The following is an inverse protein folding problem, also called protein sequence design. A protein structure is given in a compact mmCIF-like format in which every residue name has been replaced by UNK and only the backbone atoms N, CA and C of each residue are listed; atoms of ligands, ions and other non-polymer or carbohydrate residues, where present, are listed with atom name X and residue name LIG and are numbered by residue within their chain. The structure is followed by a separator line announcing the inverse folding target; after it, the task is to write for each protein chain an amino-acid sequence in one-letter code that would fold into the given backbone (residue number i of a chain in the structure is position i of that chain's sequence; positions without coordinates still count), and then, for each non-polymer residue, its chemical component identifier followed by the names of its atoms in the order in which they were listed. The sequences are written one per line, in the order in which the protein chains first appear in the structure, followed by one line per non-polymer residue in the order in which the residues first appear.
data_IF_629271307872
#
_entry.id   IF_629271307872
#
_cell.length_a   1.000
_cell.length_b   1.000
_cell.length_c   1.000
_cell.angle_alpha   90.00
_cell.angle_beta   90.00
_cell.angle_gamma   90.00
#
_symmetry.space_group_name_H-M   'P 1'
#
loop_
_entity.id
_entity.type
_entity.pdbx_description
1 polymer ?
#
# COMPACT_ATOMS: atom_id res chain seq x y z
N UNK A 1 37.29 10.43 -5.69
CA UNK A 1 35.82 10.61 -6.53
C UNK A 1 34.43 10.20 -5.19
N UNK A 2 34.53 9.21 -4.33
CA UNK A 2 33.39 9.52 -3.08
C UNK A 2 32.90 10.61 -2.69
N UNK A 3 33.81 11.96 -2.53
CA UNK A 3 33.63 13.00 -1.83
C UNK A 3 32.54 13.46 -3.15
N UNK A 4 33.07 14.05 -4.07
CA UNK A 4 32.11 14.23 -5.25
C UNK A 4 30.57 14.07 -5.73
N UNK A 5 30.96 12.77 -5.30
CA UNK A 5 29.01 12.06 -5.43
C UNK A 5 28.36 11.94 -4.21
N UNK A 6 28.57 11.91 -3.40
CA UNK A 6 28.00 12.81 -1.71
C UNK A 6 27.37 14.05 -1.98
N UNK A 7 27.78 14.91 -1.91
CA UNK A 7 27.15 16.42 -3.07
C UNK A 7 26.31 16.54 -3.63
N UNK A 8 26.76 15.37 -4.91
CA UNK A 8 26.02 15.97 -5.56
C UNK A 8 24.75 15.43 -5.19
N UNK A 9 24.49 14.04 -4.79
CA UNK A 9 23.63 13.36 -3.63
C UNK A 9 22.57 14.75 -3.49
N UNK A 10 22.86 15.07 -2.22
CA UNK A 10 23.28 16.35 -1.11
C UNK A 10 22.49 17.34 -1.92
N UNK A 11 22.83 17.74 -3.12
CA UNK A 11 22.69 19.06 -4.00
C UNK A 11 21.14 18.42 -4.59
N UNK A 12 21.39 17.46 -4.77
CA UNK A 12 20.08 16.74 -6.05
C UNK A 12 18.58 16.70 -5.08
N UNK A 13 18.64 15.86 -3.59
CA UNK A 13 17.96 16.58 -2.48
C UNK A 13 17.79 17.67 -2.10
N UNK A 14 18.76 18.68 -1.89
CA UNK A 14 18.54 19.97 -1.57
C UNK A 14 16.94 20.52 -2.30
N UNK A 15 17.71 20.64 -3.96
CA UNK A 15 16.73 20.86 -4.49
C UNK A 15 15.42 19.81 -4.72
N UNK A 16 15.23 19.28 -4.54
CA UNK A 16 13.69 18.59 -4.14
C UNK A 16 13.18 18.91 -3.76
N UNK A 17 14.00 19.55 -2.39
CA UNK A 17 13.55 19.61 -1.12
C UNK A 17 12.99 21.15 -1.20
N UNK A 18 13.84 21.81 -2.07
CA UNK A 18 13.27 23.50 -2.06
C UNK A 18 12.88 23.65 -3.19
N UNK A 19 12.70 22.64 -4.42
CA UNK A 19 11.71 23.29 -5.02
C UNK A 19 10.34 22.24 -4.84
N UNK A 20 9.72 21.64 -3.24
CA UNK A 20 8.38 20.99 -2.99
C UNK A 20 7.65 22.35 -2.53
N UNK A 21 6.42 22.89 -3.27
CA UNK A 21 5.89 24.09 -2.73
C UNK A 21 5.52 23.65 -1.33
N UNK A 22 5.40 24.52 -0.13
CA UNK A 22 5.06 24.56 0.94
C UNK A 22 3.17 23.45 0.58
N UNK A 23 2.86 23.96 -0.10
CA UNK A 23 1.29 23.81 -0.83
C UNK A 23 1.10 21.74 -0.78
N UNK A 24 2.51 21.27 -0.83
CA UNK A 24 2.64 19.62 -1.09
C UNK A 24 2.02 18.99 -0.06
N UNK A 25 0.93 18.43 0.45
CA UNK A 25 0.22 17.47 1.91
C UNK A 25 1.75 16.57 2.15
N UNK A 26 2.54 17.06 2.86
CA UNK A 26 3.17 16.49 3.37
C UNK A 26 3.30 15.47 4.55
N UNK A 27 1.98 15.49 4.98
CA UNK A 27 1.07 14.80 5.71
C UNK A 27 1.27 13.50 4.93
N UNK A 28 0.21 13.17 4.02
CA UNK A 28 -0.12 12.29 2.86
C UNK A 28 1.52 11.17 2.11
N UNK A 29 2.49 12.27 2.19
CA UNK A 29 3.67 11.77 1.98
C UNK A 29 4.25 11.11 2.79
N UNK A 30 4.15 11.27 4.10
CA UNK A 30 4.71 10.44 5.57
C UNK A 30 3.68 9.35 5.62
N UNK A 31 2.66 9.79 5.21
CA UNK A 31 1.42 8.06 5.70
C UNK A 31 2.06 7.13 4.35
N UNK A 32 2.17 7.56 3.56
CA UNK A 32 2.65 6.68 2.18
C UNK A 32 3.84 5.82 2.68
N UNK A 33 4.63 6.77 3.10
CA UNK A 33 6.30 6.13 3.58
C UNK A 33 6.43 4.92 4.85
N UNK A 34 5.20 5.91 6.29
CA UNK A 34 4.49 4.97 7.14
C UNK A 34 3.93 3.70 6.99
N UNK A 35 3.29 3.84 6.25
CA UNK A 35 2.56 2.66 6.17
C UNK A 35 2.98 1.54 5.00
N UNK A 36 4.24 2.03 4.11
CA UNK A 36 5.16 1.02 4.01
C UNK A 36 5.91 0.38 5.30
N UNK A 37 6.44 1.00 5.44
CA UNK A 37 7.48 0.89 6.91
C UNK A 37 6.32 -0.15 7.87
N UNK A 38 5.54 -0.11 8.14
CA UNK A 38 4.18 -0.78 8.49
C UNK A 38 4.21 -2.11 8.07
N UNK A 39 3.75 -2.29 6.84
CA UNK A 39 3.68 -3.51 6.30
C UNK A 39 5.19 -4.35 6.04
N UNK A 40 6.29 -3.76 6.09
CA UNK A 40 7.61 -4.36 6.32
C UNK A 40 7.64 -4.94 6.99
N UNK A 41 7.62 -4.42 8.55
CA UNK A 41 7.71 -4.69 9.86
C UNK A 41 6.87 -5.65 10.21
N UNK A 42 5.52 -5.66 9.45
CA UNK A 42 4.74 -6.48 9.87
C UNK A 42 5.13 -7.72 9.18
N UNK A 43 5.43 -7.76 8.16
CA UNK A 43 6.01 -9.39 7.29
C UNK A 43 7.26 -9.51 8.36
N UNK A 44 7.89 -8.98 8.28
CA UNK A 44 9.37 -9.57 9.07
C UNK A 44 9.42 -9.37 10.60
N UNK A 45 8.48 -8.92 11.44
CA UNK A 45 8.72 -9.29 12.83
C UNK A 45 6.92 -9.77 13.44
N UNK A 46 5.89 -9.44 12.46
CA UNK A 46 4.31 -9.74 13.33
C UNK A 46 4.02 -11.13 12.92
N UNK A 47 4.89 -11.46 11.87
CA UNK A 47 4.68 -13.45 10.83
C UNK A 47 5.29 -14.30 11.52
N UNK A 48 4.97 -15.23 11.70
CA UNK A 48 5.40 -16.42 12.17
C UNK A 48 5.79 -17.44 11.04
N UNK A 49 7.14 -16.81 10.58
CA UNK A 49 7.66 -17.49 9.58
C UNK A 49 8.31 -18.94 10.00
N UNK A 50 8.27 -19.85 9.11
CA UNK A 50 9.12 -21.47 9.21
C UNK A 50 8.42 -21.97 7.93
N UNK A 51 9.29 -22.88 7.90
CA UNK A 51 9.15 -23.69 6.23
C UNK A 51 8.74 -25.30 7.46
N UNK A 52 7.07 -25.27 6.26
CA UNK A 52 6.47 -26.69 6.53
C UNK A 52 6.23 -27.51 5.42
N UNK A 53 7.08 -28.57 5.33
CA UNK A 53 6.84 -29.58 4.35
C UNK A 53 7.64 -28.96 2.86
N UNK A 54 8.95 -28.14 3.47
CA UNK A 54 9.68 -27.17 2.20
C UNK A 54 8.88 -26.31 2.03
N UNK A 55 7.51 -26.17 1.90
CA UNK A 55 7.00 -24.58 1.58
C UNK A 55 6.77 -23.55 2.93
N UNK A 56 7.18 -22.14 2.25
CA UNK A 56 7.50 -20.93 3.34
C UNK A 56 5.74 -20.95 3.89
N UNK A 57 5.28 -21.11 4.84
CA UNK A 57 4.19 -20.47 5.52
C UNK A 57 4.60 -19.16 6.66
N UNK A 58 3.43 -18.90 6.47
CA UNK A 58 3.65 -17.04 7.09
C UNK A 58 2.42 -16.51 7.64
N UNK A 59 1.94 -17.90 9.30
CA UNK A 59 0.70 -17.36 9.87
C UNK A 59 0.89 -16.08 10.61
N UNK A 60 -0.08 -15.23 10.93
CA UNK A 60 0.16 -14.62 11.74
C UNK A 60 -0.29 -14.56 13.36
N UNK A 61 0.18 -14.70 14.10
CA UNK A 61 0.69 -14.96 16.20
C UNK A 61 -0.72 -14.46 16.75
N UNK A 62 -1.49 -13.59 15.87
CA UNK A 62 -2.79 -12.52 16.52
C UNK A 62 -4.12 -13.83 17.47
N UNK A 63 -4.12 -14.56 16.94
CA UNK A 63 -5.15 -15.89 17.41
C UNK A 63 -4.62 -16.87 18.66
N UNK A 64 -2.90 -16.09 18.76
CA UNK A 64 -2.71 -16.61 19.93
C UNK A 64 -2.19 -16.16 21.35
N UNK A 65 -2.45 -14.47 20.33
CA UNK A 65 -1.99 -13.51 21.72
C UNK A 65 -3.43 -12.93 22.33
N UNK A 66 -3.69 -12.71 23.48
CA UNK A 66 -5.09 -12.12 23.80
C UNK A 66 -5.13 -10.98 23.15
N UNK A 67 -6.26 -10.31 23.13
CA UNK A 67 -6.40 -8.90 22.37
C UNK A 67 -5.64 -8.53 21.18
N UNK A 68 -4.45 -9.37 20.52
CA UNK A 68 -3.14 -8.92 20.03
C UNK A 68 -4.61 -8.46 18.54
N UNK A 69 -6.17 -9.07 18.36
CA UNK A 69 -6.79 -8.79 17.24
C UNK A 69 -6.85 -6.77 17.41
N UNK A 70 -7.05 -6.72 18.41
CA UNK A 70 -7.01 -4.68 18.20
C UNK A 70 -6.08 -4.16 17.97
N UNK A 71 -4.87 -4.36 17.66
CA UNK A 71 -4.00 -3.75 17.40
C UNK A 71 -3.58 -3.76 15.58
N UNK A 72 -4.50 -5.17 15.34
CA UNK A 72 -4.75 -4.93 13.69
C UNK A 72 -5.87 -3.97 13.55
N UNK A 73 -6.27 -3.10 14.39
CA UNK A 73 -7.44 -2.08 13.78
C UNK A 73 -6.65 -0.73 13.61
N UNK A 74 -5.71 -1.10 13.75
CA UNK A 74 -4.58 0.42 13.36
C UNK A 74 -3.62 -0.38 12.71
N UNK A 75 -2.64 -1.23 12.98
CA UNK A 75 -1.58 -2.21 11.95
C UNK A 75 -1.85 -2.20 10.73
N UNK A 76 -3.24 -2.41 10.41
CA UNK A 76 -3.90 -3.16 9.41
C UNK A 76 -3.95 -1.66 8.47
N UNK A 77 -2.58 -1.25 7.50
CA UNK A 77 -2.26 -0.14 6.84
C UNK A 77 -2.61 -0.01 5.48
N UNK A 78 -3.49 -1.00 5.30
CA UNK A 78 -3.99 -0.87 3.66
C UNK A 78 -5.06 -0.37 3.22
N UNK A 79 -6.39 0.03 4.16
CA UNK A 79 -6.94 0.98 3.98
C UNK A 79 -6.67 2.58 3.52
N UNK A 80 -5.71 2.68 4.44
CA UNK A 80 -4.92 4.11 5.04
C UNK A 80 -4.20 4.42 3.28
N UNK A 81 -3.35 3.44 2.38
CA UNK A 81 -2.75 3.70 0.95
C UNK A 81 -4.02 3.86 0.24
N UNK A 82 -5.25 3.49 0.09
CA UNK A 82 -6.02 3.91 -0.63
C UNK A 82 -7.23 4.90 -0.40
N UNK A 83 -7.04 5.59 0.80
CA UNK A 83 -7.14 6.67 1.20
C UNK A 83 -6.22 7.79 1.01
N UNK A 84 -4.88 7.63 1.14
CA UNK A 84 -3.59 8.43 0.56
C UNK A 84 -3.82 8.35 -1.10
N UNK A 85 -4.18 7.41 -1.29
CA UNK A 85 -4.43 7.29 -2.86
C UNK A 85 -4.94 8.46 -3.65
N UNK A 86 -6.60 8.00 -2.97
CA UNK A 86 -7.93 9.10 -3.45
C UNK A 86 -7.09 10.54 -3.08
N UNK A 87 -6.85 11.02 -1.79
CA UNK A 87 -6.31 12.12 -2.03
C UNK A 87 -5.39 13.05 -3.19
N UNK A 88 -4.20 11.99 -3.30
CA UNK A 88 -3.16 11.67 -4.57
C UNK A 88 -3.01 11.68 -6.04
N UNK A 89 -4.38 10.40 -6.24
CA UNK A 89 -5.21 10.40 -7.57
C UNK A 89 -6.10 11.85 -7.39
N UNK A 90 -6.90 12.15 -6.83
CA UNK A 90 -7.44 13.78 -7.05
C UNK A 90 -7.10 14.61 -7.80
N UNK A 91 -6.04 14.93 -6.83
CA UNK A 91 -5.35 16.02 -7.34
C UNK A 91 -4.35 16.19 -8.41
N UNK A 92 -3.61 14.54 -9.09
CA UNK A 92 -3.16 14.54 -10.08
C UNK A 92 -4.31 14.54 -11.12
N UNK A 93 -5.31 14.31 -11.03
CA UNK A 93 -6.55 14.28 -11.92
C UNK A 93 -6.72 15.69 -12.35
N UNK A 94 -7.04 16.70 -11.02
CA UNK A 94 -7.21 18.19 -11.10
C UNK A 94 -6.16 18.83 -12.53
N UNK A 95 -4.51 18.42 -12.11
CA UNK A 95 -3.33 18.79 -12.60
C UNK A 95 -3.37 18.08 -14.45
N UNK A 96 -3.62 17.23 -14.30
CA UNK A 96 -4.21 16.73 -15.52
C UNK A 96 -5.22 17.87 -16.30
N UNK A 97 -5.89 17.92 -15.91
CA UNK A 97 -7.14 18.62 -16.34
C UNK A 97 -6.77 20.23 -16.53
N UNK A 98 -6.22 20.73 -15.79
CA UNK A 98 -5.39 22.08 -16.15
C UNK A 98 -4.62 22.11 -17.25
N UNK A 99 -3.92 21.01 -17.39
CA UNK A 99 -2.58 20.57 -18.22
C UNK A 99 -2.86 20.31 -19.68
N UNK A 100 -4.39 19.98 -19.88
CA UNK A 100 -4.49 19.90 -20.81
C UNK A 100 -5.81 20.57 -21.63
N UNK A 101 -6.13 21.84 -20.91
CA UNK A 101 -7.26 22.64 -21.45
C UNK A 101 -8.95 21.87 -21.66
N UNK A 102 -8.74 21.05 -20.46
CA UNK A 102 -9.96 19.83 -20.97
C UNK A 102 -10.99 20.85 -20.20
N UNK A 103 -12.27 20.58 -20.35
CA UNK A 103 -13.63 21.18 -19.44
C UNK A 103 -13.38 20.36 -18.68
N UNK A 104 -13.56 20.96 -17.44
CA UNK A 104 -13.76 19.96 -15.82
C UNK A 104 -15.13 18.99 -15.79
N UNK A 105 -14.66 17.61 -16.04
CA UNK A 105 -15.50 16.48 -15.90
C UNK A 105 -16.32 16.72 -17.07
N UNK A 106 -16.52 16.47 -18.40
CA UNK A 106 -17.29 16.24 -19.38
C UNK A 106 -17.70 14.80 -19.33
N UNK A 107 -18.84 13.91 -19.27
CA UNK A 107 -19.28 13.16 -18.65
C UNK A 107 -19.22 12.11 -20.05
N UNK A 108 -19.26 13.04 -21.19
CA UNK A 108 -19.36 11.92 -22.63
C UNK A 108 -18.41 11.21 -22.51
N UNK A 109 -16.75 11.94 -22.00
CA UNK A 109 -15.73 11.02 -23.07
C UNK A 109 -14.71 11.02 -21.00
N UNK A 110 -15.60 10.06 -20.73
CA UNK A 110 -14.46 9.46 -19.13
C UNK A 110 -13.16 9.20 -19.49
N UNK A 111 -13.00 8.57 -20.92
CA UNK A 111 -10.96 8.31 -21.49
C UNK A 111 -10.98 9.14 -22.00
N UNK A 112 -11.11 10.31 -22.30
CA UNK A 112 -10.22 11.68 -22.73
C UNK A 112 -9.14 11.64 -22.80
N UNK A 113 -8.35 12.96 -23.62
CA UNK A 113 -6.96 13.13 -23.32
C UNK A 113 -6.80 13.54 -22.12
N UNK A 114 -7.54 13.97 -20.53
CA UNK A 114 -7.21 13.96 -19.81
C UNK A 114 -6.53 12.68 -18.31
N UNK A 115 -7.64 11.93 -19.15
CA UNK A 115 -7.71 10.18 -18.78
C UNK A 115 -6.17 10.07 -19.40
N UNK A 116 -6.05 9.96 -20.26
CA UNK A 116 -4.06 9.34 -21.26
C UNK A 116 -3.63 9.94 -20.21
N UNK A 117 -3.56 11.48 -20.06
CA UNK A 117 -2.50 11.88 -19.62
C UNK A 117 -1.90 11.61 -17.78
N UNK A 118 -3.29 11.35 -17.30
CA UNK A 118 -3.19 10.80 -15.55
C UNK A 118 -2.76 9.58 -15.89
N UNK A 119 -3.33 8.37 -16.75
CA UNK A 119 -2.94 7.49 -16.44
C UNK A 119 -1.38 7.13 -16.63
N UNK A 120 -1.27 7.68 -17.94
CA UNK A 120 0.16 7.60 -18.45
C UNK A 120 1.42 8.13 -17.60
N UNK A 121 0.93 9.14 -16.46
CA UNK A 121 2.24 9.60 -15.69
C UNK A 121 1.99 8.36 -14.43
N UNK A 122 0.65 7.76 -14.20
CA UNK A 122 0.70 6.93 -12.92
C UNK A 122 1.51 5.57 -13.69
N UNK A 123 0.94 5.08 -14.48
CA UNK A 123 1.30 3.70 -15.11
C UNK A 123 3.00 3.79 -15.39
N UNK A 124 3.22 5.05 -16.12
CA UNK A 124 4.91 5.13 -16.04
C UNK A 124 5.77 4.67 -15.11
N UNK A 125 5.16 5.21 -13.42
CA UNK A 125 6.10 5.07 -12.11
C UNK A 125 5.93 3.94 -11.70
N UNK A 126 4.55 3.27 -12.11
CA UNK A 126 4.24 2.03 -11.36
C UNK A 126 4.94 0.46 -12.09
N UNK A 127 4.37 0.84 -13.25
CA UNK A 127 4.74 -0.99 -14.22
C UNK A 127 6.15 -0.85 -14.73
N UNK A 128 7.25 -0.02 -14.55
CA UNK A 128 8.54 -0.22 -15.01
C UNK A 128 9.14 -1.22 -13.29
N UNK A 129 8.98 -0.51 -12.42
CA UNK A 129 9.75 -1.37 -11.15
C UNK A 129 8.83 -2.68 -11.14
N UNK A 130 7.58 -2.85 -11.41
CA UNK A 130 7.05 -4.18 -11.40
C UNK A 130 7.66 -5.32 -12.73
N UNK A 131 7.89 -4.86 -13.38
CA UNK A 131 8.14 -5.65 -14.81
C UNK A 131 9.23 -5.80 -14.32
N UNK A 132 10.66 -5.29 -14.01
CA UNK A 132 11.61 -5.60 -13.59
C UNK A 132 11.62 -6.50 -11.98
N UNK A 133 10.84 -6.50 -11.75
CA UNK A 133 10.70 -7.82 -10.42
C UNK A 133 9.95 -9.08 -10.72
N UNK A 134 8.85 -8.90 -12.11
CA UNK A 134 8.40 -9.67 -12.58
C UNK A 134 9.14 -10.94 -13.25
N UNK A 135 10.20 -9.86 -14.09
CA UNK A 135 11.45 -10.78 -15.28
C UNK A 135 12.43 -11.10 -14.02
N UNK A 136 13.20 -10.36 -13.25
CA UNK A 136 13.82 -11.18 -12.28
C UNK A 136 13.37 -12.65 -11.41
N UNK A 137 12.20 -12.43 -10.98
CA UNK A 137 11.35 -14.04 -10.48
C UNK A 137 11.36 -15.01 -11.26
N UNK A 138 10.91 -14.48 -12.88
CA UNK A 138 10.85 -15.61 -14.01
C UNK A 138 12.38 -16.04 -13.86
N UNK A 139 13.37 -15.21 -14.42
CA UNK A 139 14.26 -15.82 -14.35
C UNK A 139 15.20 -16.45 -13.05
N UNK A 140 14.99 -16.25 -12.22
CA UNK A 140 15.07 -17.11 -11.08
C UNK A 140 14.64 -18.65 -11.28
N UNK A 141 13.19 -18.29 -11.18
CA UNK A 141 12.31 -19.50 -11.10
C UNK A 141 12.70 -20.74 -12.14
N UNK A 142 13.15 -20.07 -13.96
CA UNK A 142 13.48 -20.90 -14.56
C UNK A 142 14.73 -21.43 -14.66
N UNK A 143 15.90 -20.28 -13.61
CA UNK A 143 17.00 -21.16 -13.41
C UNK A 143 17.15 -22.21 -11.87
N UNK A 144 16.06 -22.21 -11.32
CA UNK A 144 15.64 -22.78 -10.32
C UNK A 144 14.99 -24.16 -11.02
N UNK A 145 13.87 -24.20 -11.80
CA UNK A 145 13.67 -25.13 -12.44
C UNK A 145 14.83 -26.20 -13.16
N UNK A 146 15.51 -25.57 -13.81
CA UNK A 146 16.72 -26.53 -14.79
C UNK A 146 17.63 -26.74 -13.86
N UNK A 147 18.24 -26.16 -12.45
CA UNK A 147 19.23 -26.82 -11.63
C UNK A 147 18.96 -27.26 -10.33
N UNK A 148 18.06 -27.56 -10.00
CA UNK A 148 17.03 -28.25 -8.82
C UNK A 148 16.21 -29.20 -9.14
N UNK A 149 16.72 -30.73 -9.23
CA UNK A 149 15.68 -31.80 -9.18
C UNK A 149 14.20 -31.78 -8.10
N UNK A 150 13.29 -31.65 -8.58
CA UNK A 150 12.09 -31.87 -7.88
C UNK A 150 11.50 -30.36 -7.52
N UNK A 151 11.96 -29.59 -7.90
CA UNK A 151 11.28 -27.96 -7.80
C UNK A 151 10.33 -27.68 -7.90
N UNK A 152 8.93 -27.57 -7.04
CA UNK A 152 8.04 -27.24 -7.39
C UNK A 152 7.18 -26.50 -8.13
N UNK A 153 8.46 -25.58 -8.64
CA UNK A 153 8.18 -23.87 -9.09
C UNK A 153 7.70 -22.81 -8.12
N UNK A 154 7.75 -21.55 -8.73
CA UNK A 154 7.93 -20.11 -7.59
C UNK A 154 6.58 -20.31 -7.34
N UNK A 155 4.75 -20.88 -7.65
CA UNK A 155 3.35 -20.04 -7.34
C UNK A 155 3.56 -21.16 -6.23
N UNK A 156 4.22 -22.58 -5.78
CA UNK A 156 4.26 -23.58 -5.27
C UNK A 156 4.89 -23.29 -3.55
N UNK A 157 6.26 -23.03 -4.26
CA UNK A 157 6.82 -23.04 -3.39
C UNK A 157 7.22 -21.86 -2.32
N UNK A 158 7.22 -20.88 -3.27
CA UNK A 158 7.55 -19.32 -2.98
C UNK A 158 6.49 -18.20 -3.11
N UNK A 159 5.24 -18.45 -3.05
CA UNK A 159 3.51 -18.02 -3.17
C UNK A 159 4.13 -16.60 -2.17
N UNK A 160 4.65 -16.42 -1.24
CA UNK A 160 4.47 -15.49 -0.41
C UNK A 160 5.53 -14.50 -0.99
N UNK A 161 6.12 -14.26 -2.00
CA UNK A 161 6.75 -13.39 -2.48
C UNK A 161 6.15 -13.00 -3.22
N UNK A 162 5.37 -13.33 -3.94
CA UNK A 162 4.34 -12.62 -4.90
C UNK A 162 3.36 -12.60 -4.10
N UNK A 163 2.74 -12.37 -2.70
CA UNK A 163 1.43 -12.46 -2.11
C UNK A 163 1.23 -10.77 -2.01
N UNK A 164 2.50 -9.54 -1.84
CA UNK A 164 2.14 -8.17 -2.22
C UNK A 164 1.87 -7.71 -3.25
N UNK A 165 1.14 -8.60 -4.54
CA UNK A 165 1.36 -8.12 -5.73
C UNK A 165 0.09 -8.02 -6.05
N UNK A 166 -1.08 -8.82 -5.36
CA UNK A 166 -2.49 -8.35 -5.18
C UNK A 166 -2.78 -6.87 -4.74
N UNK A 167 -2.31 -6.52 -3.86
CA UNK A 167 -2.50 -5.20 -3.42
C UNK A 167 -1.92 -4.44 -4.71
N UNK A 168 -0.81 -4.64 -5.24
CA UNK A 168 -0.84 -3.43 -5.99
C UNK A 168 -1.41 -3.46 -7.87
N UNK A 169 -2.05 -4.74 -7.46
CA UNK A 169 -3.13 -4.74 -8.96
C UNK A 169 -4.32 -4.90 -8.29
N UNK A 170 -4.80 -4.63 -7.05
CA UNK A 170 -6.21 -3.54 -6.69
C UNK A 170 -5.64 -1.93 -6.74
N UNK A 171 -4.58 -1.45 -6.54
CA UNK A 171 -4.28 -0.30 -6.11
C UNK A 171 -4.36 0.41 -8.05
N UNK A 172 -3.49 -0.79 -9.04
CA UNK A 172 -3.75 -0.14 -9.96
C UNK A 172 -5.12 -0.55 -10.82
N UNK A 173 -6.00 -1.40 -10.66
CA UNK A 173 -7.45 -1.23 -10.89
C UNK A 173 -8.27 -0.01 -10.37
N UNK A 174 -8.05 0.74 -8.93
CA UNK A 174 -8.41 1.85 -8.20
C UNK A 174 -7.73 3.56 -9.20
N UNK A 175 -6.67 2.78 -9.49
CA UNK A 175 -6.63 4.22 -10.60
C UNK A 175 -7.21 4.24 -12.06
N UNK A 176 -7.11 3.10 -12.75
CA UNK A 176 -7.46 2.90 -13.88
C UNK A 176 -8.92 3.59 -13.44
N UNK A 177 -10.23 3.36 -12.44
CA UNK A 177 -11.54 4.19 -12.78
C UNK A 177 -11.64 4.95 -12.41
N UNK A 178 -10.58 6.07 -11.61
CA UNK A 178 -10.70 7.24 -11.36
C UNK A 178 -11.26 8.55 -12.34
N UNK A 179 -11.04 8.38 -13.34
CA UNK A 179 -11.79 8.99 -14.67
C UNK A 179 -13.44 9.07 -14.33
N UNK A 180 -13.97 7.85 -13.97
CA UNK A 180 -15.67 7.35 -13.58
C UNK A 180 -15.31 8.29 -12.26
N UNK A 181 -15.11 7.55 -11.69
CA UNK A 181 -15.15 7.78 -9.98
C UNK A 181 -15.12 9.14 -9.52
N UNK A 182 -13.83 9.87 -9.92
CA UNK A 182 -13.61 11.34 -10.03
C UNK A 182 -14.91 12.12 -10.49
N UNK A 183 -15.71 11.74 -11.85
CA UNK A 183 -16.85 12.69 -12.10
C UNK A 183 -18.15 11.88 -11.35
N UNK A 184 -18.17 11.14 -10.64
CA UNK A 184 -19.15 10.77 -10.14
C UNK A 184 -19.28 11.39 -8.70
N UNK A 185 -18.14 11.38 -8.27
CA UNK A 185 -17.24 12.19 -6.74
C UNK A 185 -17.79 13.37 -7.24
N UNK A 186 -17.77 14.26 -8.04
CA UNK A 186 -18.03 15.34 -8.19
C UNK A 186 -19.46 15.70 -8.36
N UNK A 187 -20.27 15.20 -9.26
CA UNK A 187 -21.77 15.27 -9.35
C UNK A 187 -22.19 14.87 -7.87
N UNK A 188 -22.25 13.84 -7.25
CA UNK A 188 -23.20 13.06 -6.35
C UNK A 188 -22.74 13.47 -5.12
N UNK A 189 -21.30 13.64 -5.07
CA UNK A 189 -20.36 13.67 -3.33
C UNK A 189 -20.97 12.75 -2.70
N UNK A 190 -21.55 13.01 -1.48
CA UNK A 190 -22.13 12.47 -0.31
C UNK A 190 -23.03 11.23 -0.71
N UNK A 191 -23.99 11.52 -1.46
CA UNK A 191 -24.84 10.38 -1.74
C UNK A 191 -24.44 8.83 -2.55
N UNK A 192 -23.27 9.21 -3.49
CA UNK A 192 -22.10 8.63 -3.83
C UNK A 192 -21.49 7.28 -2.87
N UNK A 193 -21.02 8.12 -2.18
CA UNK A 193 -20.22 7.75 -1.01
C UNK A 193 -21.01 6.69 0.19
N UNK A 194 -22.24 7.08 0.33
CA UNK A 194 -23.69 6.27 0.89
C UNK A 194 -24.07 5.14 0.62
N UNK A 195 -24.32 5.62 -0.99
CA UNK A 195 -24.81 3.97 -2.16
C UNK A 195 -23.52 3.29 -2.38
N UNK A 196 -22.57 3.79 -2.01
CA UNK A 196 -21.18 3.00 -2.11
C UNK A 196 -21.07 2.05 -1.44
N UNK A 197 -21.33 2.50 0.16
CA UNK A 197 -21.21 1.57 1.70
C UNK A 197 -21.74 0.72 1.23
N UNK A 198 -23.51 1.02 1.26
CA UNK A 198 -24.80 0.11 1.18
C UNK A 198 -24.50 -0.66 0.33
N UNK A 199 -24.26 -0.74 -0.90
CA UNK A 199 -23.61 -1.72 -1.91
C UNK A 199 -22.39 -2.66 -1.26
N UNK A 200 -21.81 -2.10 -1.12
CA UNK A 200 -20.64 -3.51 -0.08
C UNK A 200 -21.15 -4.03 0.62
N UNK A 201 -22.38 -3.49 1.92
CA UNK A 201 -23.02 -3.98 2.94
C UNK A 201 -23.79 -5.10 1.78
N UNK A 202 -25.06 -4.72 1.30
CA UNK A 202 -25.37 -5.99 0.47
C UNK A 202 -24.48 -7.12 -0.42
N UNK A 203 -23.39 -6.50 -0.89
CA UNK A 203 -23.04 -7.48 -1.34
C UNK A 203 -22.30 -8.67 -0.60
N UNK A 204 -21.99 -8.20 0.47
CA UNK A 204 -21.28 -8.98 1.95
C UNK A 204 -22.69 -9.94 1.83
N UNK A 205 -23.47 -9.30 2.10
CA UNK A 205 -24.51 -9.79 2.71
C UNK A 205 -25.13 -11.47 1.37
N UNK A 206 -25.01 -11.20 0.18
CA UNK A 206 -25.40 -11.71 -0.50
C UNK A 206 -24.09 -13.15 -0.77
N UNK A 207 -23.14 -12.34 -0.56
CA UNK A 207 -21.83 -13.24 -0.40
C UNK A 207 -22.24 -14.62 0.64
N UNK A 208 -22.55 -13.78 1.58
CA UNK A 208 -22.87 -14.72 3.18
C UNK A 208 -24.38 -15.99 2.91
N UNK A 209 -25.31 -15.39 2.52
CA UNK A 209 -26.34 -16.00 2.05
C UNK A 209 -25.79 -17.25 0.87
N UNK A 210 -25.13 -16.52 -0.29
CA UNK A 210 -25.36 -17.63 -1.13
C UNK A 210 -23.79 -18.73 -1.03
N UNK A 211 -22.63 -17.95 -0.42
CA UNK A 211 -21.13 -18.58 0.29
C UNK A 211 -20.46 -18.32 -1.62
N UNK A 212 -20.65 -17.65 -2.30
CA UNK A 212 -19.91 -17.72 -3.87
C UNK A 212 -19.11 -16.38 -3.72
N UNK A 213 -18.24 -17.53 -3.73
CA UNK A 213 -16.99 -16.49 -3.49
C UNK A 213 -16.67 -15.58 -4.61
N UNK A 214 -17.60 -14.95 -6.08
CA UNK A 214 -17.40 -13.78 -6.47
C UNK A 214 -17.85 -12.97 -6.25
N UNK A 215 -19.24 -12.96 -5.26
CA UNK A 215 -19.27 -11.81 -4.71
C UNK A 215 -17.96 -10.98 -3.81
N UNK A 216 -17.71 -11.81 -3.04
CA UNK A 216 -16.31 -11.86 -2.22
C UNK A 216 -15.28 -10.95 -3.39
N UNK A 217 -15.04 -10.67 -4.91
CA UNK A 217 -14.38 -10.58 -5.35
C UNK A 217 -14.42 -9.12 -6.04
N UNK A 218 -15.87 -9.30 -5.97
CA UNK A 218 -16.56 -8.23 -6.41
C UNK A 218 -16.74 -6.78 -5.33
N UNK A 219 -16.98 -7.69 -4.01
CA UNK A 219 -16.43 -6.62 -2.71
C UNK A 219 -15.43 -6.23 -2.69
N UNK A 220 -14.77 -6.91 -2.97
CA UNK A 220 -12.88 -6.34 -2.67
C UNK A 220 -12.70 -5.15 -3.58
N UNK A 221 -13.09 -4.96 -4.82
CA UNK A 221 -13.34 -3.56 -5.89
C UNK A 221 -13.88 -2.82 -5.23
N UNK A 222 -15.14 -2.88 -4.93
CA UNK A 222 -15.97 -2.12 -3.94
C UNK A 222 -15.39 -1.30 -2.91
N UNK A 223 -15.17 -2.02 -1.68
CA UNK A 223 -14.66 -1.50 -0.58
C UNK A 223 -13.27 -0.75 -0.99
N UNK A 224 -12.44 -1.19 -1.88
CA UNK A 224 -11.27 -0.31 -2.15
C UNK A 224 -11.22 0.92 -3.05
N UNK A 225 -12.44 0.32 -3.47
CA UNK A 225 -13.00 2.10 -4.45
C UNK A 225 -13.67 3.16 -3.20
N UNK A 226 -14.47 2.79 -2.41
CA UNK A 226 -15.31 2.83 -0.99
C UNK A 226 -13.93 3.72 -0.48
N UNK A 227 -12.71 2.94 0.14
CA UNK A 227 -11.94 3.40 0.67
C UNK A 227 -10.74 4.87 0.12
N UNK A 228 -11.00 4.44 -1.37
CA UNK A 228 -10.14 5.54 -2.21
C UNK A 228 -10.87 6.88 -1.99
N UNK A 229 -12.55 6.68 -2.07
CA UNK A 229 -13.24 8.05 -2.27
C UNK A 229 -13.27 8.56 -1.04
N UNK A 230 -12.91 8.04 0.08
CA UNK A 230 -13.00 8.27 1.79
C UNK A 230 -11.70 9.67 1.40
N UNK A 231 -10.74 9.35 0.71
CA UNK A 231 -9.59 10.29 0.12
C UNK A 231 -9.86 11.21 -0.96
N UNK A 232 -11.00 11.41 -1.38
CA UNK A 232 -11.61 12.87 -2.05
C UNK A 232 -11.84 13.59 -1.34
N UNK A 233 -12.80 12.91 -0.37
CA UNK A 233 -13.71 13.91 0.40
C UNK A 233 -12.26 14.40 1.84
N UNK A 234 -11.44 13.83 2.18
CA UNK A 234 -10.14 14.50 2.71
C UNK A 234 -9.72 15.44 1.76
N UNK A 235 -9.50 15.21 0.67
CA UNK A 235 -8.91 16.34 -0.12
C UNK A 235 -9.71 17.76 -0.09
N UNK A 236 -11.19 17.58 -0.29
CA UNK A 236 -12.08 18.58 -0.38
C UNK A 236 -12.60 19.06 0.52
N UNK A 237 -11.49 18.73 1.83
CA UNK A 237 -11.73 19.32 2.92
C UNK A 237 -12.47 19.66 3.71
N UNK A 238 -13.98 18.42 3.54
CA UNK A 238 -15.03 18.45 3.88
C UNK A 238 -14.98 17.92 5.22
N UNK A 239 -14.06 17.11 5.50
CA UNK A 239 -13.57 16.43 7.10
C UNK A 239 -13.04 17.41 8.31
N UNK A 240 -12.48 18.65 7.55
CA UNK A 240 -11.48 19.34 8.28
C UNK A 240 -12.16 19.92 9.00
N UNK A 241 -11.38 19.95 10.75
CA UNK A 241 -11.82 20.79 11.95
C UNK A 241 -11.83 19.42 13.13
N UNK A 242 -11.33 19.57 13.96
CA UNK A 242 -11.33 18.79 14.79
C UNK A 242 -12.48 17.93 15.64
N UNK A 243 -13.42 18.49 15.38
CA UNK A 243 -14.97 18.25 15.75
C UNK A 243 -15.47 16.68 14.52
N UNK A 244 -15.05 17.34 13.64
CA UNK A 244 -15.29 16.12 12.08
C UNK A 244 -14.38 15.14 12.46
N UNK A 245 -13.06 15.54 12.48
CA UNK A 245 -12.11 14.19 12.64
C UNK A 245 -12.57 13.31 13.90
N UNK A 246 -12.85 14.05 14.88
CA UNK A 246 -13.04 13.53 16.05
C UNK A 246 -14.24 12.22 15.86
N UNK A 247 -15.59 13.16 15.34
CA UNK A 247 -16.66 12.51 15.02
C UNK A 247 -16.57 11.16 13.87
N UNK A 248 -15.84 11.15 12.99
CA UNK A 248 -15.52 10.48 11.43
C UNK A 248 -14.20 9.34 12.59
N UNK A 249 -13.32 9.68 13.37
CA UNK A 249 -12.86 7.97 14.29
C UNK A 249 -14.19 7.17 14.75
N UNK A 250 -14.49 8.14 15.97
CA UNK A 250 -16.15 7.67 16.79
C UNK A 250 -17.05 6.53 15.92
N UNK A 251 -17.27 7.58 15.02
CA UNK A 251 -18.21 6.45 13.94
C UNK A 251 -17.54 5.21 13.30
N UNK A 252 -16.69 5.32 13.08
CA UNK A 252 -15.58 4.35 12.39
C UNK A 252 -15.71 3.48 13.08
N UNK A 253 -14.75 3.90 14.46
CA UNK A 253 -14.59 2.79 16.01
C UNK A 253 -15.76 2.40 16.35
N UNK A 254 -17.00 2.90 16.52
CA UNK A 254 -18.36 1.98 16.75
C UNK A 254 -19.10 1.27 15.85
N UNK A 255 -18.93 1.57 14.31
CA UNK A 255 -18.69 0.52 13.41
C UNK A 255 -18.26 -0.51 13.37
N UNK A 256 -16.43 -0.39 13.35
CA UNK A 256 -16.42 -1.35 13.90
C UNK A 256 -16.64 -2.58 15.08
N UNK A 257 -17.14 -1.83 16.07
CA UNK A 257 -17.33 -2.53 17.55
C UNK A 257 -18.65 -3.49 17.07
N UNK A 258 -19.48 -2.35 16.11
CA UNK A 258 -20.71 -3.15 16.02
C UNK A 258 -20.72 -4.43 14.81
N UNK A 259 -20.06 -3.65 14.02
CA UNK A 259 -19.98 -5.17 12.66
C UNK A 259 -19.01 -6.47 13.07
N UNK A 260 -17.84 -5.83 14.34
CA UNK A 260 -17.18 -7.33 14.97
C UNK A 260 -17.99 -8.28 16.05
N UNK A 261 -18.85 -8.04 15.94
CA UNK A 261 -20.07 -8.23 16.80
C UNK A 261 -21.25 -9.81 16.51
N UNK A 262 -20.93 -9.39 14.75
CA UNK A 262 -21.35 -10.38 14.12
C UNK A 262 -20.58 -11.35 13.53
N UNK A 263 -21.20 -12.72 13.63
CA UNK A 263 -20.42 -13.60 13.35
C UNK A 263 -19.19 -13.60 12.20
N UNK A 264 -19.99 -13.14 10.77
CA UNK A 264 -19.65 -13.73 9.68
C UNK A 264 -18.27 -12.42 9.30
N UNK A 265 -18.09 -11.45 10.78
CA UNK A 265 -17.00 -10.36 10.80
C UNK A 265 -15.86 -10.60 11.77
N UNK A 266 -15.15 -11.50 11.37
CA UNK A 266 -14.02 -11.37 12.26
C UNK A 266 -13.29 -10.19 12.81
N UNK A 267 -13.04 -10.74 14.01
CA UNK A 267 -12.56 -9.22 14.98
C UNK A 267 -10.80 -9.00 14.70
N UNK A 268 -10.58 -9.53 14.04
CA UNK A 268 -8.69 -9.56 13.40
C UNK A 268 -9.56 -9.05 11.83
N UNK A 269 -8.41 -8.04 11.88
CA UNK A 269 -8.51 -7.29 10.02
C UNK A 269 -7.08 -7.96 8.93
N UNK A 270 -6.56 -8.63 10.00
CA UNK A 270 -5.66 -9.71 9.45
C UNK A 270 -6.35 -10.82 9.05
N UNK A 271 -5.72 -11.74 8.08
CA UNK A 271 -6.03 -13.07 8.16
C UNK A 271 -5.54 -14.12 9.49
N UNK A 272 -6.23 -14.50 9.87
CA UNK A 272 -5.69 -15.92 11.40
C UNK A 272 -6.00 -17.31 11.07
N UNK A 273 -5.28 -17.65 11.69
CA UNK A 273 -5.27 -19.17 11.47
C UNK A 273 -6.90 -19.56 12.49
N UNK A 274 -7.52 -20.67 11.77
CA UNK A 274 -8.34 -20.72 12.33
C UNK A 274 -10.03 -20.00 12.35
N UNK A 275 -9.62 -18.69 11.49
CA UNK A 275 -11.17 -18.36 11.26
C UNK A 275 -11.49 -19.00 10.03
N UNK A 276 -13.06 -18.94 10.28
CA UNK A 276 -13.84 -19.35 8.98
C UNK A 276 -13.70 -18.36 8.14
N UNK A 277 -13.32 -17.06 7.90
CA UNK A 277 -12.87 -16.39 6.99
C UNK A 277 -12.46 -15.20 7.12
N UNK A 278 -11.52 -14.75 6.44
CA UNK A 278 -10.93 -13.33 6.77
C UNK A 278 -11.43 -11.71 6.26
N UNK A 279 -11.00 -10.91 6.75
CA UNK A 279 -11.94 -9.60 6.16
C UNK A 279 -10.93 -8.82 5.18
N UNK A 280 -9.85 -9.48 4.59
CA UNK A 280 -8.48 -8.92 3.75
C UNK A 280 -8.77 -9.41 2.46
N UNK A 281 -9.00 -10.36 2.16
CA UNK A 281 -9.31 -10.90 0.97
C UNK A 281 -9.84 -12.39 0.98
N UNK A 282 -11.44 -12.49 0.10
CA UNK A 282 -11.84 -11.22 -0.34
C UNK A 282 -11.87 -10.49 0.57
N UNK A 283 -11.82 -9.12 -0.13
CA UNK A 283 -12.08 -7.87 0.98
C UNK A 283 -13.90 -7.83 1.81
N UNK A 284 -13.88 -7.34 3.12
CA UNK A 284 -15.25 -6.99 3.33
C UNK A 284 -15.72 -6.35 3.57
N UNK A 285 -16.72 -5.61 4.33
CA UNK A 285 -17.54 -3.98 4.32
C UNK A 285 -16.46 -3.59 6.01
N UNK A 286 -16.23 -4.19 7.10
CA UNK A 286 -15.12 -4.40 7.99
C UNK A 286 -14.07 -3.46 7.46
N UNK A 287 -13.54 -3.91 6.15
CA UNK A 287 -12.04 -2.90 5.73
C UNK A 287 -12.45 -1.55 5.45
N UNK A 288 -13.87 -1.44 4.78
CA UNK A 288 -14.45 -0.29 4.58
C UNK A 288 -14.88 0.73 6.07
N UNK A 289 -15.11 0.06 7.15
CA UNK A 289 -15.59 0.63 8.54
C UNK A 289 -14.12 0.99 8.94
N UNK A 290 -13.49 0.42 8.88
CA UNK A 290 -11.85 0.44 9.21
C UNK A 290 -10.81 1.76 8.50
N UNK A 291 -11.28 1.75 7.13
CA UNK A 291 -11.34 2.91 6.69
C UNK A 291 -11.48 4.21 6.61
N UNK A 292 -12.91 4.12 7.38
CA UNK A 292 -13.39 5.18 8.20
C UNK A 292 -12.67 5.69 9.28
N UNK A 293 -12.50 4.77 10.18
CA UNK A 293 -11.65 4.92 11.52
C UNK A 293 -10.78 5.44 11.37
N UNK A 294 -9.81 4.63 10.24
CA UNK A 294 -8.31 5.31 10.57
C UNK A 294 -8.58 6.62 9.78
N UNK A 295 -9.38 6.97 8.86
CA UNK A 295 -9.31 8.42 8.29
C UNK A 295 -9.29 9.12 9.17
N UNK A 296 -10.81 8.98 10.38
CA UNK A 296 -10.90 9.98 11.54
C UNK A 296 -9.50 10.04 12.37
N UNK A 297 -8.13 9.10 12.40
CA UNK A 297 -6.99 9.41 13.37
C UNK A 297 -6.13 9.79 12.40
N UNK A 298 -6.31 9.97 11.54
CA UNK A 298 -4.78 10.45 10.55
C UNK A 298 -5.62 11.88 10.70
N UNK A 299 -6.75 12.55 10.17
CA UNK A 299 -7.06 13.65 10.76
C UNK A 299 -6.77 14.54 11.70
N UNK A 300 -7.29 13.72 12.87
CA UNK A 300 -6.69 14.16 14.21
C UNK A 300 -5.05 14.23 14.45
N UNK A 301 -4.18 13.41 13.99
CA UNK A 301 -2.85 13.60 13.59
C UNK A 301 -2.23 14.41 12.93
N UNK A 302 -2.87 15.05 12.10
CA UNK A 302 -2.35 15.86 10.73
C UNK A 302 -1.74 17.22 10.98
N UNK A 303 -2.53 17.60 12.57
CA UNK A 303 -1.79 19.28 13.01
C UNK A 303 -0.79 18.90 13.21
N UNK A 304 0.14 17.59 13.85
CA UNK A 304 0.96 16.77 14.91
C UNK A 304 1.92 17.17 13.46
N UNK A 305 1.70 16.06 12.70
CA UNK A 305 2.25 15.35 11.96
C UNK A 305 2.60 17.15 11.10
N UNK A 306 2.02 17.72 10.33
CA UNK A 306 2.75 18.81 9.27
C UNK A 306 3.33 20.04 10.61
N UNK A 307 3.25 20.26 11.97
CA UNK A 307 4.29 20.21 12.82
C UNK A 307 5.69 20.01 12.49
N UNK A 308 5.27 18.47 12.93
CA UNK A 308 6.92 17.51 12.56
C UNK A 308 7.62 17.93 11.30
N UNK A 309 6.67 17.73 10.21
CA UNK A 309 7.20 17.73 8.90
C UNK A 309 7.70 19.29 8.05
N UNK A 310 7.28 19.94 9.23
CA UNK A 310 7.90 21.29 8.94
C UNK A 310 9.13 21.21 9.51
N UNK A 311 9.78 20.75 9.68
CA UNK A 311 11.16 20.59 10.66
C UNK A 311 12.05 19.60 8.79
N UNK A 312 13.51 20.63 8.84
CA UNK A 312 13.97 19.90 8.09
C UNK A 312 14.36 18.34 7.53
N UNK A 313 14.91 18.19 9.16
CA UNK A 313 15.21 16.81 9.24
C UNK A 313 14.47 15.44 9.12
N UNK A 314 13.20 15.58 9.45
CA UNK A 314 12.13 14.98 9.19
C UNK A 314 11.38 14.79 8.08
N UNK A 315 11.48 15.90 7.35
CA UNK A 315 10.89 15.60 5.85
C UNK A 315 11.67 14.94 4.86
N UNK A 316 13.20 15.25 5.02
CA UNK A 316 14.30 14.85 4.20
C UNK A 316 14.13 13.10 4.41
N UNK A 317 14.21 12.64 5.25
CA UNK A 317 13.53 11.11 5.72
C UNK A 317 12.56 10.79 4.84
N UNK A 318 11.16 11.56 4.76
CA UNK A 318 10.07 11.12 3.78
C UNK A 318 10.52 11.38 2.61
N UNK A 319 11.39 12.20 2.06
CA UNK A 319 11.51 12.27 0.73
C UNK A 319 12.79 11.44 0.36
N UNK A 320 13.47 11.09 0.98
CA UNK A 320 14.19 9.66 1.02
C UNK A 320 13.47 8.59 0.56
N UNK A 321 13.18 8.12 1.56
CA UNK A 321 12.47 6.76 1.74
C UNK A 321 11.14 7.13 0.84
N UNK A 322 10.73 7.95 0.24
CA UNK A 322 9.12 7.97 -1.00
C UNK A 322 10.16 7.62 -2.09
N UNK A 323 11.43 8.10 -2.25
CA UNK A 323 12.32 7.53 -3.60
C UNK A 323 12.25 6.55 -4.10
N UNK A 324 12.25 5.41 -3.05
CA UNK A 324 12.66 4.21 -3.14
C UNK A 324 11.66 3.15 -2.48
N UNK A 325 10.30 3.57 -2.66
CA UNK A 325 9.16 3.21 -1.85
C UNK A 325 8.69 1.93 -2.41
N UNK A 326 8.66 2.11 -3.83
CA UNK A 326 8.03 0.83 -4.55
C UNK A 326 9.19 -0.15 -4.81
N UNK A 327 10.77 0.14 -4.77
CA UNK A 327 11.72 -0.53 -4.56
C UNK A 327 11.26 -1.73 -3.34
N UNK A 328 11.68 -0.65 -2.62
CA UNK A 328 11.48 -1.56 -0.90
C UNK A 328 9.99 -2.59 -1.28
N UNK A 329 8.72 -1.59 -1.31
CA UNK A 329 7.46 -2.57 -1.27
C UNK A 329 7.96 -4.26 -2.10
N UNK A 330 8.40 -3.88 -3.29
CA UNK A 330 8.45 -5.14 -4.13
C UNK A 330 9.15 -5.98 -3.53
N UNK A 331 10.38 -5.68 -2.94
CA UNK A 331 11.49 -6.31 -2.64
C UNK A 331 11.73 -6.88 -0.90
N UNK A 332 11.12 -6.59 -0.24
CA UNK A 332 11.11 -6.74 1.41
C UNK A 332 10.91 -8.22 1.33
N UNK A 333 10.20 -8.92 0.75
CA UNK A 333 9.73 -10.21 0.99
C UNK A 333 10.62 -11.16 0.32
N UNK A 334 11.21 -10.73 -0.90
CA UNK A 334 12.73 -11.25 -0.92
C UNK A 334 13.72 -11.47 -0.30
N UNK A 335 13.64 -9.98 0.38
CA UNK A 335 14.71 -9.72 1.16
C UNK A 335 14.71 -10.52 2.75
N UNK A 336 13.66 -10.53 2.83
CA UNK A 336 13.25 -12.01 4.00
C UNK A 336 13.27 -13.35 3.65
N UNK A 337 12.69 -13.68 2.29
CA UNK A 337 13.39 -15.31 2.24
C UNK A 337 14.74 -15.52 2.20
N UNK A 338 15.43 -14.82 1.73
CA UNK A 338 16.88 -14.67 1.67
C UNK A 338 17.45 -14.99 3.47
N UNK A 339 16.86 -13.70 3.80
CA UNK A 339 17.24 -13.80 5.57
C UNK A 339 16.63 -15.77 5.88
N UNK A 340 15.75 -16.33 5.95
CA UNK A 340 15.47 -17.16 5.90
C UNK A 340 16.06 -18.21 5.76
N UNK A 341 16.76 -18.45 4.86
CA UNK A 341 17.36 -19.08 3.87
C UNK A 341 18.93 -19.35 4.48
N UNK A 342 19.07 -17.81 4.63
CA UNK A 342 20.34 -17.85 5.47
C UNK A 342 20.55 -18.54 6.95
N UNK A 343 19.68 -18.22 7.54
CA UNK A 343 19.06 -18.41 9.01
C UNK A 343 19.40 -20.00 9.23
N UNK A 344 18.16 -20.42 8.27
CA UNK A 344 18.66 -22.05 8.19
C UNK A 344 19.55 -23.04 7.77
N UNK A 345 20.51 -22.09 7.09
CA UNK A 345 21.37 -22.46 6.20
C UNK A 345 22.88 -22.52 7.68
N UNK A 346 22.80 -21.61 8.71
CA UNK A 346 23.49 -21.48 9.70
C UNK A 346 23.01 -21.82 10.49
N UNK A 347 21.78 -22.90 10.97
CA UNK A 347 21.11 -23.38 11.91
C UNK A 347 20.88 -22.36 12.92
N UNK A 348 20.49 -21.71 12.51
CA UNK A 348 19.57 -20.51 13.69
C UNK A 348 17.92 -21.24 13.82
N UNK A 349 17.56 -20.82 15.21
CA UNK A 349 16.38 -22.04 15.49
C UNK A 349 15.26 -20.11 14.97
N UNK A 350 14.16 -21.16 14.09
CA UNK A 350 12.83 -20.44 13.77
C UNK A 350 11.53 -20.67 14.93
N UNK A 351 11.52 -20.12 15.45
CA UNK A 351 10.30 -20.51 16.53
C UNK A 351 8.88 -20.30 16.41
N UNK A 352 7.96 -21.15 15.94
CA UNK A 352 6.89 -21.36 15.69
C UNK A 352 6.04 -21.14 16.34
N UNK A 353 5.85 -20.43 17.52
CA UNK A 353 5.29 -19.86 19.00
C UNK A 353 5.63 -18.74 19.02
N UNK A 354 4.39 -17.97 19.44
CA UNK A 354 5.08 -16.40 20.26
C UNK A 354 5.37 -15.91 21.37
N UNK A 355 6.49 -16.79 21.92
CA UNK A 355 6.85 -16.99 23.13
C UNK A 355 7.75 -15.86 23.43
N UNK A 356 8.50 -15.67 24.89
CA UNK A 356 9.74 -14.88 25.11
C UNK A 356 10.75 -15.03 24.05
N UNK A 357 11.21 -16.34 24.12
CA UNK A 357 12.34 -16.25 23.04
C UNK A 357 11.80 -16.09 21.47
N UNK A 358 10.82 -15.96 21.39
CA UNK A 358 9.96 -15.56 20.10
C UNK A 358 10.20 -13.91 19.71
N UNK A 359 10.00 -13.53 20.64
CA UNK A 359 10.31 -12.27 20.86
C UNK A 359 11.64 -11.46 21.01
N UNK A 360 12.42 -11.81 21.65
CA UNK A 360 13.62 -11.81 21.86
C UNK A 360 14.58 -12.00 20.49
N UNK A 361 13.98 -12.82 19.58
CA UNK A 361 14.52 -13.07 18.15
C UNK A 361 14.07 -11.77 17.06
N UNK A 362 13.25 -10.91 17.53
CA UNK A 362 12.30 -10.40 16.44
C UNK A 362 13.75 -8.93 15.87
N UNK A 363 14.50 -8.86 16.80
CA UNK A 363 15.62 -7.64 16.19
C UNK A 363 16.14 -8.23 15.28
N UNK A 364 16.78 -9.44 15.11
CA UNK A 364 17.28 -10.67 14.17
C UNK A 364 16.41 -10.47 12.94
N UNK A 365 15.45 -10.82 13.13
CA UNK A 365 14.09 -10.81 11.70
C UNK A 365 14.01 -9.27 11.44
N UNK A 366 14.26 -8.15 12.07
CA UNK A 366 14.29 -6.75 11.15
C UNK A 366 15.26 -7.20 10.80
N UNK A 367 16.73 -6.78 11.40
CA UNK A 367 18.15 -6.11 10.77
C UNK A 367 18.50 -7.66 9.41
N UNK A 368 18.55 -8.55 9.89
CA UNK A 368 18.94 -9.83 8.76
C UNK A 368 18.53 -9.47 7.17
N UNK A 369 16.79 -9.32 7.37
CA UNK A 369 16.81 -8.82 6.02
C UNK A 369 16.97 -7.27 5.66
N UNK A 370 16.84 -6.44 6.27
CA UNK A 370 17.40 -4.95 6.55
C UNK A 370 18.79 -5.28 5.48
N UNK A 371 19.87 -5.65 5.99
CA UNK A 371 20.77 -6.44 5.44
C UNK A 371 20.81 -6.34 3.70
N UNK A 372 19.99 -7.76 3.69
CA UNK A 372 19.71 -8.04 2.20
C UNK A 372 18.59 -6.92 0.93
N UNK A 373 18.07 -6.02 1.96
CA UNK A 373 17.03 -5.15 1.16
C UNK A 373 18.04 -3.82 0.77
N UNK A 374 19.04 -3.88 1.50
CA UNK A 374 20.12 -2.55 1.20
C UNK A 374 20.82 -2.65 0.01
N UNK A 375 21.26 -3.73 -0.35
CA UNK A 375 21.67 -4.01 -1.69
C UNK A 375 20.55 -4.05 -2.72
N UNK A 376 19.55 -4.28 -2.54
CA UNK A 376 18.88 -4.71 -3.36
C UNK A 376 18.08 -3.58 -3.73
N UNK A 377 17.65 -2.59 -3.02
CA UNK A 377 17.44 -0.71 -3.30
C UNK A 377 18.60 -0.05 -3.69
N UNK A 378 19.66 -0.12 -3.60
CA UNK A 378 21.22 0.38 -4.23
C UNK A 378 20.66 -0.31 -6.05
N UNK A 379 20.60 -1.64 -6.49
CA UNK A 379 20.77 -2.14 -7.61
C UNK A 379 19.23 -1.72 -8.47
N UNK A 380 17.81 -1.48 -7.51
CA UNK A 380 16.90 -1.70 -8.05
C UNK A 380 16.09 -0.41 -8.32
N UNK A 381 16.89 0.62 -7.13
CA UNK A 381 16.02 2.07 -7.18
C UNK A 381 16.35 3.01 -8.47
N UNK A 382 17.56 2.83 -9.43
CA UNK A 382 17.68 3.42 -10.37
C UNK A 382 16.39 3.57 -11.31
N UNK A 383 15.76 2.18 -11.62
CA UNK A 383 14.47 2.20 -12.85
C UNK A 383 13.41 2.80 -11.88
N UNK A 384 13.05 2.92 -10.75
CA UNK A 384 11.97 3.49 -9.57
C UNK A 384 12.02 4.90 -10.25
N UNK A 385 13.99 4.97 -10.33
CA UNK A 385 14.12 7.39 -10.05
C UNK A 385 13.66 7.41 -11.58
N UNK A 386 14.41 6.78 -12.26
CA UNK A 386 14.25 7.24 -13.68
C UNK A 386 12.64 7.23 -14.66
N UNK A 387 12.13 6.05 -14.02
CA UNK A 387 10.07 6.09 -14.23
C UNK A 387 9.82 7.30 -13.16
N UNK A 388 10.51 8.48 -12.21
CA UNK A 388 9.68 9.15 -11.92
C UNK A 388 10.17 10.31 -12.44
N UNK A 389 11.26 10.19 -13.12
CA UNK A 389 11.77 12.12 -14.19
C UNK A 389 10.83 12.56 -14.95
N UNK A 390 10.88 13.87 -15.11
CA UNK A 390 9.81 14.66 -15.87
C UNK A 390 10.76 14.12 -17.18
N UNK A 391 10.16 13.58 -18.07
CA UNK A 391 10.85 13.97 -19.78
C UNK A 391 10.94 15.51 -20.05
N UNK A 392 12.24 16.25 -19.99
CA UNK A 392 12.44 17.32 -20.51
C UNK A 392 11.93 17.23 -22.26
N UNK A 393 11.38 18.19 -22.48
CA UNK A 393 11.36 18.66 -24.18
C UNK A 393 12.02 17.67 -24.62
N UNK A 394 11.81 16.72 -25.59
CA UNK A 394 12.86 16.00 -26.66
C UNK A 394 13.58 17.21 -27.56
N UNK A 395 15.34 17.20 -27.51
CA UNK A 395 15.35 17.75 -28.19
C UNK A 395 15.58 17.73 -29.68
N UNK A 396 14.57 18.33 -30.36
CA UNK A 396 14.35 18.63 -31.99
C UNK A 396 16.11 19.06 -31.98
N UNK A 397 17.05 18.13 -32.75
CA UNK A 397 18.16 18.05 -32.99
C UNK A 397 17.79 19.29 -34.24
N UNK A 398 18.84 20.18 -33.95
CA UNK A 398 18.88 21.58 -35.04
C UNK A 398 18.94 20.66 -36.56
N UNK A 399 17.95 21.03 -37.50
CA UNK A 399 17.67 20.86 -39.04
C UNK A 399 18.81 21.97 -38.93
N UNK A 400 20.03 21.96 -39.57
CA UNK A 400 20.67 23.11 -40.80
C UNK A 400 21.96 22.39 -40.56
#
# INVERSE_FOLDING_TARGET
MGRSMGRSVERSVGRLVDSTPPSRARDVDFLRLASVCVVVLWHWALSIDHFRGGVLVMPNPIARIPFAWLATWLLQVMPVFFVIGGFAHLAAWDAAGRATGSPRDDPARPWGPRARRFLRGRLRRLLPPMAVFAVVWAAVDAVLLLAVPDYPGLLRYGRAVLVPLWFLAAYLGVILVVPVTAAVHRRFGRRFILLLGAVVALVDLARFGTGSTVFGYVNTGLVWIFAHQLGYFWRDGVLRGPRRALLTALCGLAGLALVTTLDEYPRSMVATEGARRGNMFPTTAAIAVLAVFQLGLILLAAPALNRMLARRRPWTAVVTGNAVIMTVFLWHMTALLLAMVTMRAVGLPMPDEPTATWWAGRPLWVILPALFLAPLIVLFAPVERGAAAPRGPARTGPDD
#
